data_IF_846290989939
#
_entry.id   IF_846290989939
#
_cell.length_a   1.000
_cell.length_b   1.000
_cell.length_c   1.000
_cell.angle_alpha   90.00
_cell.angle_beta   90.00
_cell.angle_gamma   90.00
#
_symmetry.space_group_name_H-M   'P 1'
#
loop_
_entity.id
_entity.type
_entity.pdbx_description
1 polymer ?
#
# COMPACT_ATOMS: atom_id res chain seq x y z
N UNK A 1 4.31 55.51 -22.24
CA UNK A 1 5.30 54.68 -21.21
C UNK A 1 4.51 55.15 -19.66
N UNK A 2 3.97 54.09 -19.27
CA UNK A 2 3.20 53.86 -17.94
C UNK A 2 3.95 53.63 -16.80
N UNK A 3 4.15 54.72 -16.66
CA UNK A 3 5.51 55.30 -14.97
C UNK A 3 4.08 54.86 -13.91
N UNK A 4 4.58 52.95 -13.59
CA UNK A 4 3.83 52.51 -12.28
C UNK A 4 4.10 53.47 -10.99
N UNK A 5 3.40 54.45 -10.41
CA UNK A 5 4.41 55.15 -9.25
C UNK A 5 5.05 54.33 -8.29
N UNK A 6 6.29 54.87 -7.98
CA UNK A 6 6.73 54.34 -7.11
C UNK A 6 6.30 53.99 -5.50
N UNK A 7 5.22 54.26 -5.31
CA UNK A 7 4.03 53.84 -3.91
C UNK A 7 4.05 53.16 -4.24
N UNK A 8 3.33 52.36 -5.32
CA UNK A 8 2.18 50.73 -6.03
C UNK A 8 4.03 49.80 -6.32
N UNK A 9 4.46 50.23 -6.59
CA UNK A 9 5.66 49.03 -6.19
C UNK A 9 6.30 48.69 -4.78
N UNK A 10 6.38 50.26 -3.93
CA UNK A 10 7.08 49.77 -2.86
C UNK A 10 5.65 48.59 -2.09
N UNK A 11 4.60 48.82 -2.23
CA UNK A 11 3.33 48.28 -1.59
C UNK A 11 3.42 46.74 -1.93
N UNK A 12 3.45 46.82 -3.10
CA UNK A 12 3.57 45.25 -3.79
C UNK A 12 5.02 44.46 -3.25
N UNK A 13 6.03 45.38 -3.09
CA UNK A 13 7.03 44.39 -2.43
C UNK A 13 6.96 44.44 -1.11
N UNK A 14 6.38 44.97 -0.21
CA UNK A 14 6.22 44.85 1.25
C UNK A 14 4.86 43.77 0.89
N UNK A 15 3.72 43.83 0.58
CA UNK A 15 2.74 42.88 0.19
C UNK A 15 3.66 41.13 0.33
N UNK A 16 4.58 41.40 -0.83
CA UNK A 16 5.21 40.04 -1.34
C UNK A 16 6.03 39.13 -0.08
N UNK A 17 6.76 40.33 0.75
CA UNK A 17 7.36 40.50 1.87
C UNK A 17 6.86 39.84 3.05
N UNK A 18 5.77 40.39 2.94
CA UNK A 18 4.89 39.75 4.35
C UNK A 18 4.08 38.51 4.20
N UNK A 19 4.11 38.11 2.45
CA UNK A 19 3.55 36.66 2.60
C UNK A 19 4.32 35.41 1.94
N UNK A 20 5.48 35.96 1.87
CA UNK A 20 6.60 34.97 1.89
C UNK A 20 6.63 34.03 2.60
N UNK A 21 6.88 34.32 4.24
CA UNK A 21 6.92 33.58 5.30
C UNK A 21 5.71 33.03 5.40
N UNK A 22 4.63 33.00 5.44
CA UNK A 22 3.64 32.82 5.44
C UNK A 22 3.41 31.51 4.29
N UNK A 23 3.92 31.62 3.21
CA UNK A 23 4.09 30.37 2.15
C UNK A 23 4.79 29.65 2.15
N UNK A 24 6.56 29.92 2.74
CA UNK A 24 7.26 29.01 3.38
C UNK A 24 6.69 28.17 4.37
N UNK A 25 5.79 28.44 4.84
CA UNK A 25 5.89 27.81 6.21
C UNK A 25 4.59 26.61 5.57
N UNK A 26 3.94 27.37 4.53
CA UNK A 26 2.68 26.35 3.99
C UNK A 26 3.43 25.11 3.48
N UNK A 27 4.45 25.61 2.64
CA UNK A 27 5.25 24.24 2.32
C UNK A 27 6.06 23.63 3.21
N UNK A 28 6.77 23.78 4.14
CA UNK A 28 7.38 23.14 5.09
C UNK A 28 6.42 22.55 5.96
N UNK A 29 5.10 22.40 6.10
CA UNK A 29 3.75 21.55 7.19
C UNK A 29 3.15 20.56 6.06
N UNK A 30 4.02 19.94 4.85
CA UNK A 30 4.27 18.71 4.00
C UNK A 30 2.63 18.81 3.75
N UNK A 31 2.67 18.56 2.17
CA UNK A 31 1.26 18.21 1.94
C UNK A 31 1.52 16.43 2.58
N UNK A 32 0.36 16.26 3.66
CA UNK A 32 0.09 15.09 3.89
C UNK A 32 -0.87 13.95 2.95
N UNK A 33 -0.05 12.88 3.07
CA UNK A 33 -0.51 11.91 2.09
C UNK A 33 -2.33 12.06 2.31
N UNK A 34 -3.07 12.50 1.27
CA UNK A 34 -4.58 12.56 0.89
C UNK A 34 -4.88 11.26 0.79
N UNK A 35 -5.04 10.60 1.80
CA UNK A 35 -5.85 9.69 1.87
C UNK A 35 -7.03 9.48 0.49
N UNK A 36 -7.13 9.08 -0.27
CA UNK A 36 -8.29 9.28 -1.04
C UNK A 36 -9.40 8.14 -0.68
N UNK A 37 -9.42 6.76 0.32
CA UNK A 37 -9.98 5.95 0.65
C UNK A 37 -10.96 6.50 1.94
N UNK A 38 -12.33 6.49 1.74
CA UNK A 38 -12.89 6.79 2.61
C UNK A 38 -13.56 5.34 3.26
N UNK A 39 -12.75 4.25 4.31
CA UNK A 39 -13.00 3.43 4.69
C UNK A 39 -14.23 3.72 5.72
N UNK A 40 -15.29 2.68 5.87
CA UNK A 40 -15.90 3.10 7.56
C UNK A 40 -15.30 1.90 8.37
N UNK A 41 -15.22 2.20 9.62
CA UNK A 41 -14.42 1.41 10.57
C UNK A 41 -15.00 -0.11 10.30
N UNK A 42 -14.02 -0.71 10.23
CA UNK A 42 -14.44 -2.62 10.09
C UNK A 42 -14.54 -2.77 11.40
N UNK A 43 -16.36 -3.53 11.41
CA UNK A 43 -16.87 -4.24 12.29
C UNK A 43 -15.89 -5.06 13.14
N UNK A 44 -16.08 -5.45 14.44
CA UNK A 44 -15.47 -6.44 15.52
C UNK A 44 -15.11 -7.38 15.39
N UNK A 45 -14.14 -8.15 15.71
CA UNK A 45 -13.58 -9.30 15.22
C UNK A 45 -14.45 -10.42 14.67
N UNK A 46 -15.51 -10.44 15.59
CA UNK A 46 -16.07 -11.97 15.05
C UNK A 46 -17.19 -11.74 14.28
N UNK A 47 -17.78 -10.14 14.01
CA UNK A 47 -18.38 -10.07 12.91
C UNK A 47 -18.06 -9.84 11.77
N UNK A 48 -16.52 -9.07 11.74
CA UNK A 48 -15.47 -9.32 10.77
C UNK A 48 -15.37 -10.57 10.39
N UNK A 49 -15.12 -11.62 11.03
CA UNK A 49 -15.01 -12.52 10.36
C UNK A 49 -16.13 -13.82 9.79
N UNK A 50 -17.08 -13.20 10.14
CA UNK A 50 -18.53 -13.61 9.50
C UNK A 50 -18.25 -13.36 7.33
N UNK A 51 -18.06 -12.06 7.21
CA UNK A 51 -18.30 -11.63 6.39
C UNK A 51 -16.58 -11.92 5.47
N UNK A 52 -15.73 -12.80 5.75
CA UNK A 52 -14.54 -13.15 5.03
C UNK A 52 -14.22 -14.27 4.86
N UNK A 53 -13.46 -15.02 4.00
CA UNK A 53 -13.73 -16.25 3.37
C UNK A 53 -12.41 -17.19 4.37
N UNK A 54 -11.92 -16.42 4.80
CA UNK A 54 -10.09 -16.79 5.44
C UNK A 54 -9.69 -15.86 6.55
N UNK A 55 -9.39 -16.00 7.64
CA UNK A 55 -8.75 -14.96 8.66
C UNK A 55 -7.79 -15.63 9.42
N UNK A 56 -6.29 -15.46 9.36
CA UNK A 56 -5.10 -16.28 9.80
C UNK A 56 -4.25 -14.85 10.05
N UNK A 57 -2.41 -15.42 10.68
CA UNK A 57 -1.84 -14.47 10.56
C UNK A 57 -0.41 -14.98 10.02
N UNK A 58 0.30 -14.59 9.50
CA UNK A 58 1.28 -14.52 8.57
C UNK A 58 2.61 -13.60 8.61
N UNK A 59 4.16 -13.59 8.02
CA UNK A 59 4.80 -13.05 7.81
C UNK A 59 4.84 -12.86 6.43
N UNK A 60 4.93 -11.81 6.23
CA UNK A 60 5.17 -11.06 4.82
C UNK A 60 6.19 -11.21 4.12
N UNK A 61 6.15 -12.30 3.16
CA UNK A 61 7.88 -12.65 2.66
C UNK A 61 8.22 -12.02 1.06
N UNK A 62 7.02 -11.76 0.22
CA UNK A 62 7.25 -11.29 -1.21
C UNK A 62 6.01 -10.65 -1.74
N UNK A 63 6.77 -9.64 -2.74
CA UNK A 63 5.32 -8.84 -3.13
C UNK A 63 5.87 -8.95 -5.03
N UNK A 64 4.61 -9.07 -5.27
CA UNK A 64 4.98 -9.19 -7.33
C UNK A 64 3.63 -8.54 -7.93
N UNK A 65 3.62 -7.95 -8.85
CA UNK A 65 2.67 -7.56 -9.53
C UNK A 65 1.89 -8.86 -10.53
N UNK A 66 0.55 -9.42 -10.31
CA UNK A 66 -0.62 -10.06 -11.04
C UNK A 66 -1.29 -9.22 -11.66
N UNK A 67 -1.63 -9.70 -12.48
CA UNK A 67 -2.88 -9.30 -13.22
C UNK A 67 -4.00 -9.94 -13.62
N UNK A 68 -4.88 -9.76 -12.95
CA UNK A 68 -6.30 -10.70 -13.82
C UNK A 68 -6.94 -10.28 -14.96
N UNK A 69 -6.98 -11.29 -15.67
CA UNK A 69 -7.71 -10.73 -17.13
C UNK A 69 -9.25 -11.26 -16.23
N UNK A 70 -10.13 -9.57 -15.93
CA UNK A 70 -11.18 -10.11 -15.69
C UNK A 70 -12.06 -9.48 -16.50
N UNK A 71 -13.37 -9.88 -16.78
CA UNK A 71 -14.54 -9.60 -18.19
C UNK A 71 -15.36 -9.08 -17.53
N UNK A 72 -15.30 -7.38 -17.30
CA UNK A 72 -16.14 -6.75 -16.95
C UNK A 72 -17.12 -6.21 -17.65
N UNK A 73 -17.62 -6.96 -18.79
CA UNK A 73 -17.88 -6.67 -20.32
C UNK A 73 -17.27 -5.39 -21.29
N UNK A 74 -16.02 -5.03 -20.67
CA UNK A 74 -14.92 -4.25 -21.55
C UNK A 74 -13.82 -5.19 -21.29
N UNK A 75 -12.65 -4.74 -22.05
CA UNK A 75 -11.48 -5.60 -22.44
C UNK A 75 -10.25 -5.09 -21.54
N UNK A 76 -10.85 -4.53 -19.64
CA UNK A 76 -10.15 -3.94 -18.65
C UNK A 76 -9.86 -5.30 -18.36
N UNK A 77 -8.36 -5.55 -17.97
CA UNK A 77 -7.35 -6.29 -17.17
C UNK A 77 -6.93 -5.00 -15.96
N UNK A 78 -7.24 -5.65 -14.69
CA UNK A 78 -6.87 -4.89 -13.66
C UNK A 78 -5.66 -5.58 -13.21
N UNK A 79 -5.17 -4.59 -12.07
CA UNK A 79 -3.56 -4.53 -11.75
C UNK A 79 -3.74 -4.93 -10.39
N UNK A 80 -3.05 -6.04 -9.69
CA UNK A 80 -2.93 -6.29 -8.40
C UNK A 80 -1.93 -6.71 -7.97
N UNK A 81 -1.16 -6.04 -6.29
CA UNK A 81 -0.53 -6.74 -5.66
C UNK A 81 -0.69 -8.59 -5.32
N UNK A 82 0.43 -9.31 -5.96
CA UNK A 82 0.42 -10.66 -5.08
C UNK A 82 1.29 -10.22 -4.16
N UNK A 83 1.16 -11.01 -2.68
CA UNK A 83 1.73 -10.62 -1.47
C UNK A 83 1.83 -12.13 -1.36
N UNK A 84 2.80 -12.43 -0.54
CA UNK A 84 3.15 -14.11 -0.54
C UNK A 84 3.16 -14.01 1.36
N UNK A 85 2.87 -14.78 2.09
CA UNK A 85 2.40 -15.02 3.52
C UNK A 85 2.87 -16.43 3.84
N UNK A 86 4.03 -16.12 4.80
CA UNK A 86 4.00 -17.52 5.51
C UNK A 86 2.89 -17.35 6.59
N UNK A 87 1.70 -18.58 6.33
CA UNK A 87 1.24 -18.89 7.93
C UNK A 87 1.34 -19.57 8.61
N UNK A 88 1.84 -18.50 10.16
CA UNK A 88 1.78 -19.13 11.28
C UNK A 88 0.90 -19.90 12.34
N UNK A 89 -0.68 -19.17 11.71
CA UNK A 89 -1.75 -19.66 12.60
C UNK A 89 -3.01 -19.09 11.74
N UNK A 90 -3.64 -19.93 11.81
CA UNK A 90 -5.18 -19.79 11.42
C UNK A 90 -6.71 -20.18 12.28
N UNK A 91 -7.70 -19.19 12.00
CA UNK A 91 -8.91 -18.86 12.82
C UNK A 91 -10.17 -19.24 11.79
N UNK A 92 -9.62 -19.13 10.45
CA UNK A 92 -10.98 -19.31 9.89
C UNK A 92 -10.56 -19.90 8.01
N UNK A 93 -11.06 -20.30 7.68
CA UNK A 93 -10.75 -20.75 6.05
C UNK A 93 -9.89 -21.88 6.54
N UNK A 94 -9.67 -22.61 4.58
CA UNK A 94 -8.57 -23.26 4.59
C UNK A 94 -7.45 -22.75 3.92
N UNK A 95 -6.35 -22.59 4.48
CA UNK A 95 -4.89 -21.87 3.99
C UNK A 95 -3.96 -22.79 3.96
N UNK A 96 -3.12 -22.58 3.54
CA UNK A 96 -1.43 -23.53 3.37
C UNK A 96 -0.47 -22.64 4.00
N UNK A 97 0.06 -23.43 4.32
CA UNK A 97 1.52 -22.57 4.73
C UNK A 97 1.89 -21.49 4.43
N UNK A 98 1.87 -21.73 3.02
CA UNK A 98 2.07 -20.38 2.13
C UNK A 98 1.29 -20.19 1.08
N UNK A 99 0.74 -19.35 1.10
CA UNK A 99 -0.40 -18.45 0.88
C UNK A 99 -0.46 -17.29 0.06
N UNK A 100 -1.04 -16.62 -0.80
CA UNK A 100 -0.82 -15.40 -1.70
C UNK A 100 -2.04 -15.20 -0.93
N UNK A 101 -2.18 -13.48 -0.91
CA UNK A 101 -3.29 -12.57 -1.08
C UNK A 101 -3.16 -11.47 -2.37
N UNK A 102 -4.10 -11.00 -2.83
CA UNK A 102 -4.45 -9.68 -4.10
C UNK A 102 -4.92 -8.25 -2.93
N UNK A 103 -4.27 -7.14 -3.28
CA UNK A 103 -4.55 -6.51 -3.28
C UNK A 103 -4.67 -5.53 -4.57
N UNK A 104 -5.71 -4.54 -4.50
CA UNK A 104 -5.90 -3.76 -5.96
C UNK A 104 -4.78 -2.32 -5.89
N UNK A 105 -4.09 -2.84 -7.21
CA UNK A 105 -2.72 -2.02 -7.52
C UNK A 105 -3.41 -0.51 -8.63
N UNK A 106 -3.63 0.45 -7.49
CA UNK A 106 -4.11 1.60 -7.65
C UNK A 106 -3.55 3.01 -6.76
N UNK A 107 -3.44 3.77 -7.51
CA UNK A 107 -2.83 5.05 -6.54
C UNK A 107 -3.98 5.73 -5.79
N UNK A 108 -5.50 5.25 -5.77
CA UNK A 108 -6.32 5.90 -4.86
C UNK A 108 -6.43 4.98 -3.39
N UNK A 109 -6.49 3.71 -3.35
CA UNK A 109 -6.50 2.86 -2.15
C UNK A 109 -5.75 1.68 -2.20
N UNK A 110 -4.25 2.19 -2.01
CA UNK A 110 -3.05 1.34 -2.91
C UNK A 110 -2.55 0.74 -1.38
N UNK A 111 -1.67 -0.05 -1.44
CA UNK A 111 -1.26 -1.00 -0.68
C UNK A 111 0.48 -0.45 0.36
N UNK A 112 0.32 0.95 0.71
CA UNK A 112 1.43 1.08 2.00
C UNK A 112 1.23 0.65 3.04
N UNK A 113 0.55 -0.64 3.39
CA UNK A 113 0.67 -1.02 4.63
C UNK A 113 1.24 -2.39 5.08
N UNK A 114 0.98 -3.03 4.00
CA UNK A 114 1.71 -4.27 3.86
C UNK A 114 3.39 -4.31 4.00
N UNK A 115 4.11 -4.92 4.90
CA UNK A 115 5.76 -4.81 4.92
C UNK A 115 6.77 -6.05 4.97
N UNK A 116 7.37 -6.16 4.43
CA UNK A 116 8.20 -7.18 4.29
C UNK A 116 8.89 -7.54 5.34
N UNK A 117 8.97 -8.79 5.94
CA UNK A 117 9.46 -9.48 7.12
C UNK A 117 8.20 -8.94 8.28
N UNK A 118 7.36 -8.38 8.59
CA UNK A 118 6.40 -8.44 9.55
C UNK A 118 5.42 -9.33 9.00
N UNK A 119 5.05 -9.59 10.56
CA UNK A 119 3.62 -10.71 10.73
C UNK A 119 2.56 -9.59 11.00
N UNK A 120 1.19 -10.18 10.03
CA UNK A 120 0.06 -9.56 10.43
C UNK A 120 -0.90 -10.13 10.68
N UNK A 121 -1.96 -9.75 10.70
CA UNK A 121 -3.33 -10.29 10.84
C UNK A 121 -3.95 -10.20 9.51
N UNK A 122 -4.56 -11.59 9.28
CA UNK A 122 -4.89 -10.90 7.58
C UNK A 122 -6.70 -11.54 7.43
N UNK A 123 -7.20 -10.46 6.88
CA UNK A 123 -8.84 -10.59 7.28
C UNK A 123 -8.98 -10.93 5.13
N UNK A 124 -9.25 -12.14 4.70
CA UNK A 124 -9.44 -12.05 3.36
C UNK A 124 -10.75 -12.56 2.90
N UNK A 125 -11.32 -11.70 1.68
CA UNK A 125 -12.34 -12.61 1.48
C UNK A 125 -12.23 -12.78 -0.08
N UNK A 126 -13.26 -13.34 -0.79
CA UNK A 126 -13.40 -13.95 -2.10
C UNK A 126 -14.20 -13.17 -2.96
N UNK A 127 -13.77 -13.09 -4.27
CA UNK A 127 -14.96 -12.15 -5.33
C UNK A 127 -15.15 -13.15 -6.05
N UNK A 128 -16.06 -13.22 -6.94
CA UNK A 128 -16.32 -13.72 -7.81
C UNK A 128 -16.36 -13.05 -9.38
N UNK A 129 -15.07 -13.17 -9.91
CA UNK A 129 -15.24 -12.33 -10.75
C UNK A 129 -15.05 -13.50 -12.02
N UNK A 130 -15.38 -13.25 -13.08
CA UNK A 130 -15.14 -13.72 -14.27
C UNK A 130 -13.56 -13.86 -14.44
N UNK A 131 -12.52 -15.01 -14.76
CA UNK A 131 -11.68 -15.09 -15.14
C UNK A 131 -10.48 -15.49 -13.93
N UNK A 132 -10.77 -15.26 -12.71
CA UNK A 132 -10.01 -15.51 -11.44
C UNK A 132 -11.07 -16.73 -10.56
N UNK A 133 -10.15 -17.58 -10.15
CA UNK A 133 -10.30 -18.98 -9.55
C UNK A 133 -11.17 -18.02 -8.07
N UNK A 134 -12.09 -19.32 -8.00
CA UNK A 134 -13.27 -18.63 -6.75
C UNK A 134 -12.50 -18.39 -5.48
N UNK A 135 -11.80 -19.81 -5.21
CA UNK A 135 -10.60 -19.55 -4.16
C UNK A 135 -9.90 -18.74 -3.94
N UNK A 136 -9.61 -17.15 -4.62
CA UNK A 136 -8.49 -16.49 -4.81
C UNK A 136 -9.17 -15.79 -3.29
N UNK A 137 -8.02 -15.11 -2.82
CA UNK A 137 -7.91 -14.47 -1.35
C UNK A 137 -7.85 -12.59 -1.98
N UNK A 138 -8.26 -12.31 -1.86
CA UNK A 138 -8.30 -10.84 -1.87
C UNK A 138 -7.94 -9.95 -0.49
N UNK A 139 -7.33 -8.85 -0.37
CA UNK A 139 -7.45 -7.80 1.01
C UNK A 139 -7.30 -6.62 0.70
N UNK A 140 -8.30 -5.88 1.23
CA UNK A 140 -8.32 -4.41 0.93
C UNK A 140 -7.94 -3.17 1.50
N UNK A 141 -8.37 -1.77 1.79
CA UNK A 141 -7.15 -1.06 2.78
C UNK A 141 -8.69 -1.38 3.84
N UNK A 142 -10.12 -1.59 3.48
CA UNK A 142 -11.02 -1.18 4.61
C UNK A 142 -10.89 -2.79 4.87
N UNK A 143 -10.86 -3.91 5.25
CA UNK A 143 -10.50 -5.03 6.00
C UNK A 143 -9.89 -4.45 7.20
N UNK A 144 -10.09 -5.43 7.94
CA UNK A 144 -9.46 -5.49 9.57
C UNK A 144 -8.01 -5.80 9.30
N UNK A 145 -7.83 -6.26 8.64
CA UNK A 145 -5.86 -6.73 8.74
C UNK A 145 -5.01 -5.77 8.79
N UNK A 146 -4.28 -6.06 9.85
CA UNK A 146 -3.26 -5.25 10.39
C UNK A 146 -1.91 -5.82 10.59
N UNK A 147 -1.22 -4.97 11.36
CA UNK A 147 0.45 -5.43 12.08
C UNK A 147 -0.63 -6.54 13.16
N UNK A 148 0.33 -7.44 13.31
CA UNK A 148 0.09 -7.96 14.80
C UNK A 148 0.36 -7.59 16.09
N UNK A 149 1.21 -6.56 15.88
CA UNK A 149 1.35 -5.66 17.25
C UNK A 149 0.06 -4.98 17.68
N UNK A 150 -0.68 -4.81 16.52
CA UNK A 150 -1.62 -4.00 16.58
C UNK A 150 -3.29 -4.16 16.70
N UNK A 151 -3.03 -6.22 16.85
CA UNK A 151 -4.48 -6.90 16.57
C UNK A 151 -4.58 -7.14 17.85
N UNK A 152 -4.45 -6.47 19.14
CA UNK A 152 -5.06 -7.24 20.60
C UNK A 152 -5.76 -7.94 20.34
N UNK A 153 -7.37 -6.40 20.26
CA UNK A 153 -8.70 -7.06 20.25
C UNK A 153 -9.14 -8.07 19.27
N UNK A 154 -8.72 -8.32 18.69
CA UNK A 154 -8.36 -9.89 17.49
C UNK A 154 -7.96 -10.54 17.97
N UNK A 155 -6.52 -10.83 18.80
CA UNK A 155 -6.19 -12.16 18.95
C UNK A 155 -6.85 -12.38 20.59
N UNK A 156 -7.27 -11.24 21.05
CA UNK A 156 -8.34 -11.98 22.37
C UNK A 156 -9.87 -12.36 21.70
N UNK A 157 -10.64 -11.83 20.89
CA UNK A 157 -12.15 -11.85 20.51
C UNK A 157 -11.43 -13.65 19.76
N UNK A 158 -10.85 -14.25 19.03
CA UNK A 158 -10.55 -15.02 17.98
C UNK A 158 -10.00 -16.11 18.78
N UNK A 159 -9.17 -15.59 20.04
CA UNK A 159 -8.67 -17.14 20.59
C UNK A 159 -7.92 -17.68 20.08
N UNK A 160 -7.52 -19.65 20.18
CA UNK A 160 -6.59 -19.87 19.94
C UNK A 160 -7.19 -20.32 18.30
N UNK A 161 -6.19 -20.24 17.49
CA UNK A 161 -6.32 -20.89 16.10
C UNK A 161 -5.21 -22.19 15.99
N UNK A 162 -5.28 -22.45 14.88
CA UNK A 162 -5.10 -23.82 14.51
C UNK A 162 -3.63 -23.06 13.36
N UNK A 163 -2.84 -24.70 13.11
CA UNK A 163 -1.88 -24.79 12.12
C UNK A 163 -2.28 -24.69 10.92
N UNK A 164 -2.05 -24.06 9.79
CA UNK A 164 -2.45 -23.89 7.96
C UNK A 164 -2.64 -25.62 7.99
N UNK A 165 -3.07 -25.54 7.12
CA UNK A 165 -3.38 -27.16 6.39
C UNK A 165 -2.39 -27.80 6.15
N UNK A 166 -1.49 -28.84 5.91
CA UNK A 166 -0.25 -29.95 5.37
C UNK A 166 -0.62 -29.85 3.74
N UNK A 167 -0.09 -29.27 3.02
CA UNK A 167 -0.21 -29.28 1.64
C UNK A 167 0.30 -27.93 0.44
N UNK A 168 0.99 -28.12 -0.69
CA UNK A 168 1.53 -27.62 -1.58
C UNK A 168 1.13 -25.96 -1.38
N UNK A 169 2.27 -25.51 -1.23
CA UNK A 169 1.82 -24.00 -1.61
C UNK A 169 1.01 -23.46 -2.30
N UNK A 170 -0.16 -22.55 -1.62
CA UNK A 170 -1.00 -21.93 -2.37
C UNK A 170 -0.56 -21.39 -3.74
N UNK A 171 -0.92 -22.17 -5.16
CA UNK A 171 -0.01 -21.38 -5.71
C UNK A 171 -0.22 -20.18 -6.45
N UNK A 172 0.71 -19.76 -6.70
CA UNK A 172 0.41 -18.43 -6.98
C UNK A 172 -0.08 -18.17 -8.26
N UNK A 173 -1.52 -17.82 -8.62
CA UNK A 173 -1.46 -18.35 -10.21
C UNK A 173 -0.75 -17.25 -10.98
N UNK A 174 -0.14 -16.44 -10.51
CA UNK A 174 0.78 -15.74 -11.33
C UNK A 174 1.92 -16.92 -11.98
N UNK A 175 1.64 -18.03 -11.24
CA UNK A 175 3.04 -18.80 -11.45
C UNK A 175 2.80 -19.86 -12.55
N UNK A 176 1.04 -19.90 -12.57
CA UNK A 176 0.57 -21.12 -13.33
C UNK A 176 0.59 -20.61 -14.99
N UNK A 177 0.96 -19.23 -15.30
CA UNK A 177 0.16 -19.15 -16.46
C UNK A 177 1.84 -19.09 -17.29
N UNK A 178 2.59 -20.09 -17.49
CA UNK A 178 4.15 -20.19 -17.98
C UNK A 178 4.02 -21.36 -18.69
N UNK A 179 3.39 -22.36 -18.15
CA UNK A 179 3.53 -23.97 -18.67
C UNK A 179 2.28 -24.61 -19.25
N UNK A 180 1.64 -24.12 -20.57
CA UNK A 180 0.70 -25.27 -21.22
C UNK A 180 1.77 -25.07 -22.69
N UNK A 181 2.50 -25.58 -23.09
CA UNK A 181 3.29 -25.55 -24.81
C UNK A 181 4.12 -27.01 -24.92
N UNK A 182 3.76 -27.85 -24.74
CA UNK A 182 4.29 -29.12 -25.48
C UNK A 182 3.39 -30.64 -24.74
N UNK A 183 2.83 -30.40 -26.31
CA UNK A 183 1.87 -32.03 -26.31
C UNK A 183 2.70 -33.43 -26.17
N UNK A 184 2.70 -33.96 -24.99
CA UNK A 184 3.64 -35.20 -24.74
C UNK A 184 2.50 -36.47 -25.76
N UNK A 185 3.43 -36.94 -27.10
CA UNK A 185 2.81 -37.92 -27.73
C UNK A 185 1.84 -39.00 -26.88
N UNK A 186 0.82 -39.60 -27.42
CA UNK A 186 0.32 -40.66 -27.08
C UNK A 186 0.75 -41.86 -27.16
N UNK A 187 0.80 -43.01 -25.87
CA UNK A 187 1.34 -44.12 -26.35
C UNK A 187 0.71 -45.22 -27.33
N UNK A 188 1.14 -45.19 -28.31
CA UNK A 188 0.72 -46.61 -28.56
C UNK A 188 1.41 -47.58 -29.17
N UNK A 189 1.45 -49.06 -28.98
CA UNK A 189 1.77 -50.23 -28.84
C UNK A 189 3.10 -50.48 -29.58
N UNK A 190 3.88 -51.69 -29.43
CA UNK A 190 5.03 -52.16 -29.40
C UNK A 190 5.21 -52.80 -31.37
N UNK A 191 6.63 -52.01 -31.59
CA UNK A 191 7.39 -53.28 -32.26
C UNK A 191 8.95 -52.51 -32.63
N UNK A 192 9.75 -53.14 -33.00
CA UNK A 192 11.17 -52.57 -32.83
C UNK A 192 11.86 -52.36 -33.88
N UNK A 193 13.52 -52.00 -33.61
CA UNK A 193 14.30 -50.94 -34.07
C UNK A 193 14.74 -50.70 -35.54
N UNK A 194 15.21 -49.74 -35.75
CA UNK A 194 16.48 -49.31 -36.44
C UNK A 194 17.26 -48.28 -35.83
N UNK A 195 18.50 -48.03 -36.31
CA UNK A 195 19.93 -47.06 -35.47
C UNK A 195 20.07 -45.65 -36.26
N UNK A 196 20.91 -45.05 -35.78
CA UNK A 196 20.42 -43.38 -36.16
C UNK A 196 21.29 -42.56 -36.90
N UNK A 197 21.11 -41.41 -37.22
CA UNK A 197 21.65 -39.92 -36.86
C UNK A 197 20.84 -38.80 -37.88
N UNK A 198 21.34 -37.24 -37.71
CA UNK A 198 22.12 -36.66 -36.83
C UNK A 198 21.31 -34.91 -36.24
N UNK A 199 21.44 -33.93 -35.58
CA UNK A 199 20.92 -33.09 -35.22
C UNK A 199 20.70 -32.41 -36.13
N UNK A 200 19.51 -31.23 -35.86
CA UNK A 200 19.35 -30.07 -36.22
C UNK A 200 19.11 -28.82 -35.44
N UNK A 201 19.58 -28.17 -35.17
CA UNK A 201 19.79 -26.66 -34.34
C UNK A 201 18.53 -25.74 -34.71
N UNK A 202 17.95 -24.98 -34.02
CA UNK A 202 17.50 -23.55 -34.61
C UNK A 202 16.66 -23.48 -32.37
N UNK A 203 16.73 -22.44 -32.44
CA UNK A 203 16.71 -21.71 -32.15
C UNK A 203 15.39 -20.45 -31.76
N UNK A 204 14.80 -20.36 -31.00
CA UNK A 204 13.60 -19.34 -31.21
C UNK A 204 13.96 -18.74 -29.41
N UNK A 205 13.30 -17.14 -29.43
CA UNK A 205 14.03 -15.69 -28.90
C UNK A 205 13.55 -16.07 -26.97
N UNK A 206 14.07 -15.78 -26.57
CA UNK A 206 13.81 -15.07 -24.75
C UNK A 206 13.52 -14.05 -24.27
N UNK A 207 12.86 -14.03 -24.11
CA UNK A 207 11.72 -12.53 -23.40
C UNK A 207 11.03 -12.70 -22.06
N UNK A 208 11.52 -12.04 -20.89
CA UNK A 208 12.36 -11.36 -20.35
C UNK A 208 11.80 -11.16 -18.88
N UNK A 209 12.50 -11.20 -18.05
CA UNK A 209 12.52 -10.99 -16.64
C UNK A 209 11.28 -11.30 -15.91
N UNK A 210 11.13 -12.32 -14.90
CA UNK A 210 10.13 -11.21 -13.77
C UNK A 210 10.68 -10.68 -12.75
N UNK A 211 9.96 -9.43 -12.51
CA UNK A 211 10.52 -8.45 -12.03
C UNK A 211 10.05 -8.38 -10.75
N UNK A 212 11.08 -9.00 -9.99
CA UNK A 212 10.92 -9.06 -8.37
C UNK A 212 11.12 -7.89 -7.82
N UNK A 213 10.32 -6.75 -7.61
CA UNK A 213 9.79 -5.57 -7.10
C UNK A 213 10.40 -5.73 -5.27
N UNK A 214 11.34 -4.67 -5.03
CA UNK A 214 11.76 -5.00 -3.63
C UNK A 214 10.48 -4.08 -2.94
N UNK A 215 9.96 -4.89 -1.88
CA UNK A 215 8.27 -4.09 -1.38
C UNK A 215 8.54 -2.88 -0.92
N UNK A 216 7.97 -1.54 -0.88
CA UNK A 216 7.73 -0.58 -0.57
C UNK A 216 7.83 -0.20 1.17
N UNK A 217 9.14 -0.40 1.64
CA UNK A 217 9.60 -0.01 2.55
C UNK A 217 11.16 -0.04 3.08
N UNK A 218 11.98 -0.06 1.79
CA UNK A 218 13.48 -0.70 2.15
C UNK A 218 13.85 1.17 1.80
N UNK A 219 13.19 1.74 1.67
CA UNK A 219 14.30 3.56 1.32
C UNK A 219 13.43 4.04 1.91
N UNK A 220 14.74 4.01 3.57
CA UNK A 220 14.51 5.08 4.62
C UNK A 220 15.11 4.22 6.30
N UNK A 221 15.21 2.72 6.38
CA UNK A 221 15.49 2.22 7.30
C UNK A 221 17.12 2.31 7.39
N UNK A 222 17.80 3.77 7.27
CA UNK A 222 18.77 3.97 7.70
C UNK A 222 18.98 5.27 8.18
N UNK A 223 17.70 5.91 9.10
CA UNK A 223 18.17 6.82 10.32
C UNK A 223 17.80 6.22 11.48
N UNK A 224 18.89 5.95 12.97
CA UNK A 224 18.99 5.93 13.69
C UNK A 224 17.83 6.21 14.39
N UNK A 225 16.60 5.49 15.02
CA UNK A 225 15.64 6.30 15.93
C UNK A 225 16.27 6.69 17.40
N UNK A 226 16.26 7.83 17.06
CA UNK A 226 16.38 8.72 18.62
C UNK A 226 14.83 8.59 19.27
N UNK A 227 14.66 8.25 20.07
CA UNK A 227 13.42 8.30 21.28
C UNK A 227 13.05 9.59 20.89
N UNK A 228 11.74 9.64 20.70
CA UNK A 228 10.99 10.55 20.97
C UNK A 228 10.68 11.08 22.45
N UNK A 229 11.57 11.78 22.88
CA UNK A 229 11.65 12.55 24.23
C UNK A 229 10.89 13.63 23.60
N UNK A 230 9.16 13.61 24.27
CA UNK A 230 8.37 14.86 24.19
C UNK A 230 8.99 16.23 24.32
N UNK A 231 8.95 17.19 24.04
CA UNK A 231 9.43 18.47 23.91
C UNK A 231 9.49 18.84 25.47
N UNK A 232 10.84 19.28 25.69
CA UNK A 232 10.73 19.54 27.64
C UNK A 232 9.88 21.10 27.83
N UNK A 233 9.65 21.13 28.95
CA UNK A 233 8.43 21.95 29.17
C UNK A 233 8.77 23.11 29.34
N UNK A 234 9.75 23.78 28.45
CA UNK A 234 9.96 25.40 27.98
C UNK A 234 9.80 25.64 27.08
N UNK A 235 9.05 24.83 25.98
CA UNK A 235 9.28 24.90 24.48
C UNK A 235 7.62 25.68 24.13
N UNK A 236 6.50 25.83 25.12
CA UNK A 236 5.31 26.79 25.07
C UNK A 236 5.81 27.69 24.21
N UNK A 237 5.51 28.33 23.03
CA UNK A 237 5.54 29.54 22.94
C UNK A 237 4.81 30.38 23.18
N UNK A 238 5.26 31.75 23.81
CA UNK A 238 4.12 32.66 24.80
C UNK A 238 3.36 33.04 23.88
N UNK A 239 2.25 32.70 22.96
CA UNK A 239 1.05 33.04 22.82
C UNK A 239 0.92 34.66 23.70
N UNK A 240 1.43 35.52 23.85
CA UNK A 240 1.06 36.86 24.70
C UNK A 240 1.62 37.87 24.14
N UNK A 241 2.13 38.22 22.74
CA UNK A 241 3.16 39.19 22.04
C UNK A 241 1.96 40.21 21.04
N UNK A 242 0.91 39.41 20.59
CA UNK A 242 0.04 39.59 19.61
C UNK A 242 -0.77 40.87 19.48
N UNK A 243 -1.42 41.25 21.03
CA UNK A 243 -2.10 42.76 21.00
C UNK A 243 -1.94 43.81 21.40
N UNK A 244 -0.35 43.75 21.44
CA UNK A 244 0.07 45.41 21.82
C UNK A 244 0.40 46.25 20.19
N UNK A 245 0.53 45.19 19.34
CA UNK A 245 1.17 46.10 18.17
C UNK A 245 -0.05 47.01 17.37
N UNK A 246 -1.22 46.83 17.90
CA UNK A 246 -2.80 47.16 17.33
C UNK A 246 -2.58 48.87 17.49
N UNK A 247 -2.41 48.92 19.10
CA UNK A 247 -2.20 50.43 19.89
C UNK A 247 -1.47 51.33 19.26
N UNK A 248 0.09 51.50 18.50
CA UNK A 248 0.78 51.67 18.49
C UNK A 248 0.69 52.40 16.79
N UNK A 249 0.04 51.83 16.37
CA UNK A 249 -0.26 52.33 14.90
C UNK A 249 -1.56 53.56 15.37
N UNK A 250 -2.31 53.80 16.20
CA UNK A 250 -3.66 54.38 16.29
C UNK A 250 -3.07 55.51 16.63
N UNK A 251 -1.74 55.90 17.78
CA UNK A 251 -1.34 57.26 17.85
C UNK A 251 -0.52 58.03 17.22
N UNK A 252 0.13 57.34 16.31
CA UNK A 252 0.81 57.95 14.79
C UNK A 252 -0.27 59.14 14.01
N UNK A 253 -1.25 59.13 14.19
CA UNK A 253 -2.18 59.65 13.16
C UNK A 253 -3.03 60.41 14.16
N UNK A 254 -2.54 60.93 14.73
CA UNK A 254 -3.53 62.52 15.18
C UNK A 254 -2.99 63.95 14.59
N UNK A 255 -3.93 64.28 14.05
CA UNK A 255 -3.56 65.56 12.59
C UNK A 255 -3.16 66.87 14.24
N UNK A 256 -2.62 67.64 14.39
CA UNK A 256 -2.82 69.11 14.96
C UNK A 256 -2.85 70.02 14.26
N UNK A 257 -4.07 70.20 14.64
CA UNK A 257 -5.09 71.48 14.35
C UNK A 257 -5.39 71.85 15.48
N UNK A 258 -4.70 72.79 16.07
CA UNK A 258 -5.30 74.10 16.57
C UNK A 258 -4.98 75.21 16.49
N UNK A 259 -5.99 75.99 16.35
CA UNK A 259 -6.11 77.32 16.14
C UNK A 259 -5.63 78.37 14.91
#
# INVERSE_FOLDING_TARGET
MISTPRRLLLTLAAGALLLAPLVAVQLATGAGRAHACSCVEPAPPLEALEGVAAVFSGTVRSFDTHRFEVDFGSDRSESYWSVEIEVDTVWKGSVTATTYVYIWHGAACGFDWFVEGENFIVYAFQRDFRGVDADTLFVSLCSRSAPIERAAEDLHALGEGHVPEDGVTGADPASSAEEEGTPAPTPTSQDPPRSPAPPATGSGPALDDGERIAGPGASDAATTREASAGPPAWAIPLLGGFVAASVLVRLAVRPRLRA
#
